data_IF_116288483317
#
_entry.id   IF_116288483317
#
_cell.length_a   1.000
_cell.length_b   1.000
_cell.length_c   1.000
_cell.angle_alpha   90.00
_cell.angle_beta   90.00
_cell.angle_gamma   90.00
#
_symmetry.space_group_name_H-M   'P 1'
#
loop_
_entity.id
_entity.type
_entity.pdbx_description
1 polymer ?
#
# COMPACT_ATOMS: atom_id res chain seq x y z
N UNK A 1 -5.14 -41.69 -28.17
CA UNK A 1 -5.97 -41.39 -29.16
C UNK A 1 -5.02 -41.08 -30.09
N UNK A 2 -5.76 -42.11 -31.74
CA UNK A 2 -5.82 -41.47 -33.30
C UNK A 2 -5.05 -40.12 -34.10
N UNK A 3 -3.87 -40.94 -34.76
CA UNK A 3 -3.56 -39.76 -35.49
C UNK A 3 -4.64 -39.45 -37.05
N UNK A 4 -4.93 -38.70 -37.12
CA UNK A 4 -5.88 -38.57 -38.78
C UNK A 4 -5.32 -37.63 -39.46
N UNK A 5 -5.21 -38.38 -40.75
CA UNK A 5 -5.16 -37.49 -42.30
C UNK A 5 -6.15 -36.17 -42.19
N UNK A 6 -5.80 -35.40 -42.82
CA UNK A 6 -6.20 -34.24 -43.87
C UNK A 6 -5.07 -34.19 -45.01
N UNK A 7 -5.29 -34.94 -46.09
CA UNK A 7 -4.65 -34.52 -47.57
C UNK A 7 -5.59 -34.74 -48.50
N UNK A 8 -5.94 -33.28 -48.85
CA UNK A 8 -6.93 -32.63 -50.16
C UNK A 8 -6.24 -32.07 -51.17
N UNK A 9 -5.81 -31.66 -52.38
CA UNK A 9 -6.27 -32.44 -53.28
C UNK A 9 -6.37 -31.20 -54.23
N UNK A 10 -5.24 -30.52 -55.52
CA UNK A 10 -5.76 -30.29 -56.39
C UNK A 10 -4.64 -30.92 -57.56
N UNK A 11 -5.84 -31.83 -58.27
CA UNK A 11 -5.57 -32.69 -59.16
C UNK A 11 -5.63 -31.09 -60.55
N UNK A 12 -4.91 -31.53 -61.50
CA UNK A 12 -5.53 -30.96 -62.78
C UNK A 12 -4.68 -29.71 -63.34
N UNK A 13 -3.57 -29.76 -64.14
CA UNK A 13 -3.38 -29.11 -65.89
C UNK A 13 -2.08 -29.42 -66.08
N UNK A 14 -2.42 -30.44 -66.99
CA UNK A 14 -0.99 -30.92 -67.94
C UNK A 14 -0.66 -29.96 -69.08
N UNK A 15 0.51 -29.84 -68.65
CA UNK A 15 1.25 -28.79 -69.83
C UNK A 15 1.27 -30.26 -71.24
N UNK A 16 0.92 -29.43 -72.00
CA UNK A 16 1.41 -30.17 -73.30
C UNK A 16 2.94 -29.70 -73.75
N UNK A 17 3.48 -30.66 -74.23
CA UNK A 17 4.70 -30.54 -75.11
C UNK A 17 4.60 -29.54 -76.06
N UNK A 18 4.96 -28.37 -76.09
CA UNK A 18 5.49 -27.82 -77.12
C UNK A 18 6.98 -27.69 -77.01
N UNK A 19 7.81 -28.48 -78.00
CA UNK A 19 9.10 -28.90 -78.47
C UNK A 19 9.75 -27.23 -78.81
N UNK A 20 9.65 -26.26 -77.90
CA UNK A 20 10.65 -25.06 -78.17
C UNK A 20 12.14 -25.51 -77.73
N UNK A 21 13.01 -25.59 -78.99
CA UNK A 21 14.94 -25.65 -79.21
C UNK A 21 14.93 -24.94 -78.09
N UNK A 22 16.13 -25.76 -77.05
CA UNK A 22 16.85 -25.00 -76.16
C UNK A 22 17.56 -23.66 -77.00
N UNK A 23 17.68 -22.20 -77.00
CA UNK A 23 18.87 -21.34 -77.26
C UNK A 23 19.68 -21.89 -76.51
N UNK A 24 20.65 -22.88 -76.83
CA UNK A 24 22.35 -22.86 -76.50
C UNK A 24 22.25 -21.39 -76.26
N UNK A 25 22.79 -20.86 -75.10
CA UNK A 25 23.56 -19.82 -74.70
C UNK A 25 24.30 -19.80 -73.64
N UNK A 26 24.96 -21.10 -73.96
CA UNK A 26 26.21 -21.06 -73.02
C UNK A 26 27.03 -19.81 -72.85
N UNK A 27 26.34 -18.61 -72.56
CA UNK A 27 27.33 -17.66 -71.99
C UNK A 27 27.13 -17.74 -70.28
N UNK A 28 28.54 -18.45 -70.36
CA UNK A 28 28.66 -17.92 -68.56
C UNK A 28 28.67 -16.65 -68.41
N UNK A 29 27.99 -16.12 -67.36
CA UNK A 29 27.43 -14.67 -66.71
C UNK A 29 28.64 -13.54 -66.89
N UNK A 30 28.63 -12.95 -68.18
CA UNK A 30 29.53 -11.78 -67.92
C UNK A 30 30.10 -10.87 -66.41
N UNK A 31 30.80 -11.10 -66.21
CA UNK A 31 31.69 -10.78 -65.08
C UNK A 31 30.80 -9.15 -64.37
N UNK A 32 30.46 -8.10 -65.41
CA UNK A 32 29.83 -6.93 -64.91
C UNK A 32 28.27 -8.01 -65.06
N UNK A 33 27.34 -8.75 -65.57
CA UNK A 33 26.00 -9.35 -64.44
C UNK A 33 26.45 -10.04 -63.22
N UNK A 34 27.69 -10.56 -63.05
CA UNK A 34 27.77 -11.04 -61.33
C UNK A 34 28.17 -9.67 -61.09
N UNK A 35 28.80 -8.77 -60.97
CA UNK A 35 28.75 -7.64 -60.28
C UNK A 35 27.21 -6.68 -60.15
N UNK A 36 26.48 -6.81 -61.01
CA UNK A 36 25.37 -6.22 -61.16
C UNK A 36 24.49 -7.23 -60.04
N UNK A 37 24.19 -8.11 -60.38
CA UNK A 37 23.47 -9.20 -59.49
C UNK A 37 24.00 -8.69 -58.36
N UNK A 38 25.46 -8.96 -57.88
CA UNK A 38 25.80 -9.04 -56.56
C UNK A 38 25.49 -7.79 -55.69
N UNK A 39 25.95 -6.21 -56.55
CA UNK A 39 25.75 -5.10 -55.82
C UNK A 39 24.05 -5.01 -55.34
N UNK A 40 23.27 -5.31 -56.38
CA UNK A 40 22.17 -5.00 -56.03
C UNK A 40 21.24 -6.19 -54.80
N UNK A 41 22.38 -7.25 -55.12
CA UNK A 41 21.46 -8.23 -53.56
C UNK A 41 22.19 -8.00 -52.18
N UNK A 42 23.20 -7.40 -52.56
CA UNK A 42 23.64 -6.39 -51.06
C UNK A 42 22.85 -5.10 -50.75
N UNK A 43 22.48 -4.61 -51.52
CA UNK A 43 21.46 -3.26 -51.36
C UNK A 43 20.11 -3.64 -50.64
N UNK A 44 19.16 -5.08 -51.40
CA UNK A 44 18.45 -5.70 -51.15
C UNK A 44 18.84 -6.28 -49.37
N UNK A 45 19.75 -6.68 -49.47
CA UNK A 45 20.10 -7.40 -47.92
C UNK A 45 20.29 -6.21 -46.78
N UNK A 46 21.39 -5.38 -47.23
CA UNK A 46 21.23 -4.11 -46.49
C UNK A 46 19.84 -3.37 -46.06
N UNK A 47 18.73 -3.22 -46.49
CA UNK A 47 17.23 -2.59 -46.38
C UNK A 47 17.09 -3.84 -45.78
N UNK A 48 16.99 -5.11 -45.73
CA UNK A 48 15.88 -5.90 -44.81
C UNK A 48 16.99 -5.86 -44.17
N UNK A 49 18.20 -5.76 -43.49
CA UNK A 49 19.22 -5.80 -42.23
C UNK A 49 18.47 -4.42 -41.32
N UNK A 50 18.20 -3.22 -41.74
CA UNK A 50 18.10 -1.90 -41.48
C UNK A 50 17.17 -2.10 -41.06
N UNK A 51 15.59 -2.60 -42.07
CA UNK A 51 14.51 -3.02 -41.53
C UNK A 51 14.30 -4.05 -40.55
N UNK A 52 14.94 -5.03 -40.77
CA UNK A 52 15.02 -5.90 -38.85
C UNK A 52 15.77 -5.42 -37.98
N UNK A 53 17.00 -4.14 -38.35
CA UNK A 53 17.14 -3.41 -36.70
C UNK A 53 16.18 -3.12 -36.19
N UNK A 54 15.28 -2.00 -37.07
CA UNK A 54 14.54 -1.20 -36.74
C UNK A 54 13.23 -2.10 -36.12
N UNK A 55 12.70 -2.97 -36.83
CA UNK A 55 11.47 -3.70 -35.95
C UNK A 55 12.12 -4.17 -34.69
N UNK A 56 13.16 -4.27 -35.15
CA UNK A 56 13.94 -5.40 -33.45
C UNK A 56 14.14 -4.14 -32.27
N UNK A 57 14.76 -3.09 -32.60
CA UNK A 57 14.67 -2.09 -31.43
C UNK A 57 13.14 -1.22 -31.18
N UNK A 58 12.17 -1.19 -32.32
CA UNK A 58 10.74 -0.78 -32.00
C UNK A 58 10.00 -2.25 -30.77
N UNK A 59 10.47 -3.31 -31.30
CA UNK A 59 9.59 -4.24 -30.38
C UNK A 59 10.12 -4.73 -29.21
N UNK A 60 11.38 -4.43 -28.52
CA UNK A 60 11.79 -4.43 -27.50
C UNK A 60 11.34 -3.00 -26.75
N UNK A 61 11.14 -1.71 -27.33
CA UNK A 61 10.82 -0.63 -26.72
C UNK A 61 9.29 -1.02 -26.30
N UNK A 62 8.40 -1.48 -27.41
CA UNK A 62 6.85 -1.99 -27.12
C UNK A 62 6.38 -3.17 -25.71
N UNK A 63 7.78 -4.36 -25.75
CA UNK A 63 7.87 -5.01 -24.38
C UNK A 63 8.17 -4.34 -23.33
N UNK A 64 8.96 -3.62 -23.21
CA UNK A 64 9.46 -2.76 -22.17
C UNK A 64 8.24 -1.66 -21.88
N UNK A 65 7.64 -1.02 -22.87
CA UNK A 65 6.21 0.00 -22.41
C UNK A 65 5.34 -1.01 -21.86
N UNK A 66 4.91 -2.32 -22.57
CA UNK A 66 4.39 -3.09 -21.99
C UNK A 66 4.23 -3.65 -20.60
N UNK A 67 5.59 -3.89 -20.09
CA UNK A 67 5.77 -4.46 -18.78
C UNK A 67 5.97 -3.56 -17.70
N UNK A 68 6.51 -2.22 -18.27
CA UNK A 68 6.08 -0.95 -17.32
C UNK A 68 4.56 -0.67 -16.81
N UNK A 69 3.83 -0.53 -18.09
CA UNK A 69 2.46 -0.23 -17.85
C UNK A 69 1.39 -1.57 -16.77
N UNK A 70 2.15 -3.21 -16.99
CA UNK A 70 1.62 -3.73 -15.91
C UNK A 70 2.23 -4.12 -14.75
N UNK A 71 3.07 -3.48 -14.50
CA UNK A 71 3.99 -3.08 -13.36
C UNK A 71 2.86 -2.01 -12.63
N UNK A 72 3.20 -0.81 -13.51
CA UNK A 72 2.09 -0.11 -12.80
C UNK A 72 0.77 -0.13 -12.09
N UNK A 73 0.13 -0.93 -13.39
CA UNK A 73 -1.21 -1.21 -12.78
C UNK A 73 -1.70 -2.01 -11.77
N UNK A 74 -0.65 -3.39 -11.66
CA UNK A 74 -0.35 -3.85 -10.13
C UNK A 74 -0.29 -2.93 -9.53
N UNK A 75 0.94 -1.70 -9.48
CA UNK A 75 1.45 -1.49 -8.06
C UNK A 75 -0.27 -0.33 -8.37
N UNK A 76 -0.58 0.32 -8.76
CA UNK A 76 -1.83 1.02 -8.26
C UNK A 76 -3.29 0.29 -7.91
N UNK A 77 -3.50 -0.38 -8.31
CA UNK A 77 -4.39 -1.99 -7.75
C UNK A 77 -3.98 -2.38 -6.70
N UNK A 78 -2.64 -2.95 -6.36
CA UNK A 78 -2.44 -3.42 -5.31
C UNK A 78 -2.67 -2.21 -3.94
N UNK A 79 -2.17 -0.87 -4.03
CA UNK A 79 -2.55 0.05 -3.12
C UNK A 79 -3.71 0.50 -3.37
N UNK A 80 -4.90 1.07 -4.22
CA UNK A 80 -6.21 1.53 -4.09
C UNK A 80 -6.47 0.17 -3.12
N UNK A 81 -6.45 -0.98 -3.09
CA UNK A 81 -7.21 -2.02 -1.94
C UNK A 81 -6.31 -2.07 -0.80
N UNK A 82 -5.45 -1.48 -0.46
CA UNK A 82 -4.54 -0.81 0.85
C UNK A 82 -5.50 0.03 1.24
N UNK A 83 -5.49 1.40 0.35
CA UNK A 83 -6.23 2.54 0.71
C UNK A 83 -7.48 2.20 1.43
N UNK A 84 -7.86 1.58 0.74
CA UNK A 84 -9.38 1.03 1.08
C UNK A 84 -9.36 0.38 2.28
N UNK A 85 -8.85 -0.24 2.91
CA UNK A 85 -8.45 -0.89 4.30
C UNK A 85 -8.29 0.04 5.26
N UNK A 86 -7.16 1.34 4.97
CA UNK A 86 -7.07 2.32 5.13
C UNK A 86 -7.64 3.19 6.62
N UNK A 87 -9.26 2.84 6.62
CA UNK A 87 -9.76 3.32 7.69
C UNK A 87 -9.34 3.96 9.12
N UNK A 88 -8.38 2.77 9.49
CA UNK A 88 -7.92 2.71 11.00
C UNK A 88 -6.82 3.69 10.96
N UNK A 89 -5.91 4.21 9.88
CA UNK A 89 -4.97 5.21 9.75
C UNK A 89 -5.29 6.91 9.98
N UNK A 90 -6.66 7.02 9.45
CA UNK A 90 -7.26 8.49 10.36
C UNK A 90 -7.97 8.47 11.52
N UNK A 91 -7.22 9.86 11.85
CA UNK A 91 -7.46 10.34 13.38
C UNK A 91 -6.03 9.81 14.40
N UNK A 92 -5.34 8.05 13.91
CA UNK A 92 -4.64 7.50 14.58
C UNK A 92 -3.08 7.96 14.12
N UNK A 93 -3.04 8.09 12.39
CA UNK A 93 -1.22 8.40 12.24
C UNK A 93 -1.28 10.10 12.28
N UNK A 94 -0.34 10.72 12.64
CA UNK A 94 0.33 11.91 12.44
C UNK A 94 1.34 11.92 11.41
N UNK A 95 0.67 12.52 9.68
CA UNK A 95 1.77 12.57 8.87
C UNK A 95 1.20 13.93 8.38
N UNK A 96 2.15 14.86 8.70
CA UNK A 96 2.16 16.16 8.10
C UNK A 96 1.53 15.95 6.15
N UNK A 97 1.25 17.23 5.63
CA UNK A 97 0.79 17.02 4.52
C UNK A 97 1.74 17.92 3.49
N UNK A 98 1.37 17.97 2.38
CA UNK A 98 2.17 19.64 1.59
C UNK A 98 2.18 20.92 2.21
N UNK A 99 0.97 21.00 3.07
CA UNK A 99 0.38 22.08 3.80
C UNK A 99 0.58 22.48 5.01
N UNK A 100 1.35 21.35 5.60
CA UNK A 100 2.06 21.50 6.97
C UNK A 100 0.54 21.02 7.91
N UNK A 101 -0.34 20.13 7.41
CA UNK A 101 -1.44 19.66 8.21
C UNK A 101 -1.59 18.50 8.25
N UNK A 102 -2.30 17.76 9.39
CA UNK A 102 -2.45 16.27 9.40
C UNK A 102 -2.94 15.57 7.96
N UNK A 103 -2.68 15.00 7.32
CA UNK A 103 -2.81 13.99 6.18
C UNK A 103 -4.28 13.17 6.76
N UNK A 104 -4.17 12.40 7.78
CA UNK A 104 -5.20 11.92 8.27
C UNK A 104 -6.24 11.92 9.30
N UNK A 105 -6.16 13.22 9.84
CA UNK A 105 -7.19 14.32 10.16
C UNK A 105 -8.91 14.17 9.69
N UNK A 106 -9.64 13.43 10.36
CA UNK A 106 -11.05 13.20 9.48
C UNK A 106 -11.74 13.52 10.39
N UNK A 107 -12.98 14.30 9.79
CA UNK A 107 -14.09 15.12 10.99
C UNK A 107 -14.94 14.17 10.51
N UNK A 108 -15.52 13.00 11.29
CA UNK A 108 -17.02 12.41 11.01
C UNK A 108 -18.33 13.16 11.89
N UNK A 109 -17.97 14.02 13.15
CA UNK A 109 -18.83 14.42 13.47
C UNK A 109 -19.19 16.08 12.82
N UNK A 110 -18.76 16.68 12.08
CA UNK A 110 -18.94 18.28 11.61
C UNK A 110 -19.25 18.27 10.19
N UNK A 111 -19.80 18.72 9.62
CA UNK A 111 -20.31 19.48 8.36
C UNK A 111 -19.24 20.34 8.10
N UNK A 112 -18.88 19.71 6.43
CA UNK A 112 -17.50 19.70 5.77
C UNK A 112 -17.88 21.86 5.87
N UNK A 113 -18.91 22.83 6.12
CA UNK A 113 -19.10 24.38 6.01
C UNK A 113 -18.33 24.67 7.23
N UNK A 114 -18.41 24.33 8.54
CA UNK A 114 -17.60 24.42 9.36
C UNK A 114 -15.82 24.10 9.34
N UNK A 115 -15.68 23.49 8.62
CA UNK A 115 -14.15 23.50 8.48
C UNK A 115 -13.88 24.49 7.22
N UNK A 116 -12.15 25.31 7.50
CA UNK A 116 -12.08 26.30 6.74
C UNK A 116 -12.06 25.86 5.55
N UNK A 117 -11.94 26.60 4.71
CA UNK A 117 -11.66 25.81 3.01
C UNK A 117 -10.68 25.34 2.98
N UNK A 118 -9.81 26.19 3.69
CA UNK A 118 -7.78 25.75 3.06
C UNK A 118 -7.88 24.56 3.63
N UNK A 119 -8.38 23.80 4.70
CA UNK A 119 -8.28 22.66 5.62
C UNK A 119 -9.29 21.60 5.44
N UNK A 120 -9.93 21.96 3.64
CA UNK A 120 -11.13 20.81 3.68
C UNK A 120 -10.37 19.30 2.84
N UNK A 121 -9.25 20.04 2.08
CA UNK A 121 -8.59 18.79 1.15
C UNK A 121 -7.29 18.08 1.97
N UNK A 122 -6.63 17.45 1.73
CA UNK A 122 -5.38 17.20 2.04
C UNK A 122 -4.73 16.49 0.30
N UNK A 123 -3.54 16.80 0.51
CA UNK A 123 -2.25 16.19 -0.52
C UNK A 123 -0.61 16.10 -0.08
N UNK A 124 -0.24 15.10 -0.26
CA UNK A 124 1.02 14.52 0.31
C UNK A 124 1.50 13.96 -0.69
N UNK A 125 2.88 14.34 -1.38
CA UNK A 125 3.57 14.11 -2.35
C UNK A 125 4.77 13.54 -1.69
N UNK A 126 4.84 11.61 -1.83
CA UNK A 126 6.16 10.99 -1.62
C UNK A 126 7.31 11.48 -2.60
N UNK A 127 8.42 11.63 -2.40
CA UNK A 127 9.30 10.99 -3.34
C UNK A 127 10.76 11.11 -3.22
N UNK A 128 11.67 10.70 -3.78
CA UNK A 128 12.78 9.94 -3.17
C UNK A 128 13.94 10.94 -3.50
N UNK A 129 13.51 12.75 -3.68
CA UNK A 129 14.43 13.91 -3.40
C UNK A 129 15.29 13.56 -2.04
N UNK A 130 16.45 14.45 -2.47
CA UNK A 130 17.03 14.87 -1.12
C UNK A 130 16.30 15.67 -0.07
N UNK A 131 15.97 15.54 1.22
CA UNK A 131 15.44 16.16 1.98
C UNK A 131 14.11 16.57 1.45
N UNK A 132 13.41 15.16 0.92
CA UNK A 132 12.08 15.41 0.74
C UNK A 132 11.49 14.38 1.26
N UNK A 133 9.85 13.97 1.75
CA UNK A 133 9.39 12.89 2.57
C UNK A 133 9.38 12.03 1.42
N UNK A 134 10.22 10.52 1.63
CA UNK A 134 10.06 9.56 0.82
C UNK A 134 9.55 8.35 1.33
N UNK A 135 8.89 8.30 2.21
CA UNK A 135 8.25 7.16 3.02
C UNK A 135 6.57 7.68 3.80
N UNK A 136 5.52 6.58 3.83
CA UNK A 136 4.65 6.67 4.89
C UNK A 136 4.25 5.38 5.10
N UNK A 137 3.18 5.27 6.36
CA UNK A 137 2.97 4.16 6.74
C UNK A 137 1.44 3.88 6.89
N UNK A 138 0.47 3.03 6.63
CA UNK A 138 -0.76 2.65 6.86
C UNK A 138 -0.64 1.75 7.71
N UNK A 139 -2.18 1.93 8.49
CA UNK A 139 -2.76 0.76 9.74
C UNK A 139 -3.96 0.54 8.93
N UNK A 140 -3.73 -1.01 8.86
CA UNK A 140 -5.23 -1.66 7.68
C UNK A 140 -5.42 -2.60 8.65
N UNK A 141 -6.79 -2.63 8.51
CA UNK A 141 -7.24 -3.58 9.25
C UNK A 141 -7.51 -5.52 8.04
N UNK A 142 -7.55 -5.99 8.58
CA UNK A 142 -7.77 -7.50 8.03
C UNK A 142 -8.80 -7.80 7.84
N UNK A 143 -9.88 -7.49 6.61
CA UNK A 143 -11.64 -7.87 6.96
C UNK A 143 -12.16 -9.13 6.83
N UNK A 144 -11.24 -10.34 7.12
CA UNK A 144 -10.98 -11.63 7.60
C UNK A 144 -11.36 -12.37 8.71
N UNK A 145 -10.74 -11.01 9.55
CA UNK A 145 -10.95 -10.99 11.27
C UNK A 145 -12.13 -9.97 11.57
N UNK A 146 -12.48 -11.01 12.75
CA UNK A 146 -13.55 -10.43 13.61
C UNK A 146 -12.96 -9.03 15.02
N UNK A 147 -13.66 -8.09 14.85
CA UNK A 147 -13.21 -7.39 16.43
C UNK A 147 -14.12 -7.99 17.37
N UNK A 148 -13.53 -7.83 18.54
CA UNK A 148 -13.42 -7.92 19.91
C UNK A 148 -14.04 -7.21 20.86
N UNK A 149 -15.26 -6.83 21.33
CA UNK A 149 -15.50 -5.46 22.32
C UNK A 149 -14.88 -6.09 23.63
N UNK A 150 -13.83 -6.08 23.90
CA UNK A 150 -12.98 -5.97 25.41
C UNK A 150 -13.35 -5.03 26.38
N UNK A 151 -13.93 -5.80 27.38
CA UNK A 151 -14.12 -5.30 29.18
C UNK A 151 -12.74 -5.29 29.88
N UNK A 152 -12.08 -3.84 29.68
CA UNK A 152 -11.13 -3.47 30.75
C UNK A 152 -10.58 -4.75 31.67
N UNK A 153 -12.26 -4.31 32.38
CA UNK A 153 -11.63 -5.00 33.73
C UNK A 153 -11.46 -6.82 33.55
N UNK A 154 -11.84 -7.41 32.57
CA UNK A 154 -10.58 -8.60 32.48
C UNK A 154 -9.46 -8.86 32.39
N UNK A 155 -8.77 -7.75 32.20
CA UNK A 155 -7.55 -7.65 32.20
C UNK A 155 -6.62 -7.57 33.39
N UNK A 156 -7.51 -7.88 34.66
CA UNK A 156 -7.33 -7.14 36.22
C UNK A 156 -7.59 -8.36 37.02
N UNK A 157 -6.70 -8.81 37.97
CA UNK A 157 -6.75 -9.17 39.11
C UNK A 157 -7.92 -8.72 40.00
N UNK A 158 -8.35 -8.88 40.84
CA UNK A 158 -9.46 -8.67 41.57
C UNK A 158 -8.74 -9.22 43.16
N UNK A 159 -8.32 -8.47 44.07
CA UNK A 159 -8.06 -9.22 45.45
C UNK A 159 -8.90 -8.40 46.53
N UNK A 160 -10.07 -9.02 46.78
CA UNK A 160 -10.75 -8.90 47.97
C UNK A 160 -10.32 -9.14 49.16
N UNK A 161 -9.93 -7.85 49.86
CA UNK A 161 -9.74 -8.01 51.27
C UNK A 161 -10.22 -7.99 52.58
N UNK A 162 -11.55 -8.60 52.06
CA UNK A 162 -13.29 -8.58 53.45
C UNK A 162 -14.17 -7.47 52.77
N UNK A 163 -14.87 -7.59 53.18
CA UNK A 163 -16.36 -6.90 53.16
C UNK A 163 -15.96 -5.24 53.34
N UNK A 164 -14.96 -4.94 54.06
CA UNK A 164 -14.66 -3.67 54.44
C UNK A 164 -13.78 -2.80 54.31
N UNK A 165 -12.52 -3.49 53.23
CA UNK A 165 -11.96 -3.16 53.01
C UNK A 165 -11.53 -2.36 51.50
N UNK A 166 -10.55 -1.45 51.20
CA UNK A 166 -10.72 -1.38 49.79
C UNK A 166 -10.02 -1.79 48.91
N UNK A 167 -10.96 -2.28 47.88
CA UNK A 167 -10.82 -3.32 46.64
C UNK A 167 -9.43 -2.62 46.11
N UNK A 168 -8.49 -3.24 46.43
CA UNK A 168 -7.15 -3.57 45.41
C UNK A 168 -7.61 -4.38 43.79
N UNK A 169 -6.79 -3.53 42.91
CA UNK A 169 -6.60 -4.46 41.59
C UNK A 169 -5.48 -4.60 41.07
N UNK A 170 -5.10 -5.52 40.43
CA UNK A 170 -3.73 -5.14 39.74
C UNK A 170 -4.09 -5.68 38.22
N UNK A 171 -2.99 -5.04 37.29
CA UNK A 171 -3.13 -5.46 35.90
C UNK A 171 -2.39 -6.85 35.79
N UNK A 172 -2.62 -7.76 35.02
CA UNK A 172 -2.48 -9.00 34.80
C UNK A 172 -2.24 -9.35 33.40
N UNK A 173 -2.36 -8.59 32.19
CA UNK A 173 -2.49 -8.74 31.30
C UNK A 173 -3.67 -8.52 30.18
N UNK A 174 -3.32 -8.00 28.96
CA UNK A 174 -5.07 -8.23 28.26
C UNK A 174 -5.25 -9.49 27.89
N UNK A 175 -4.59 -10.69 27.83
CA UNK A 175 -5.13 -11.82 27.53
C UNK A 175 -4.58 -12.79 28.99
N UNK A 176 -5.07 -12.18 30.15
CA UNK A 176 -5.69 -12.74 31.68
C UNK A 176 -6.96 -13.98 30.90
N UNK A 177 -6.10 -14.83 31.97
CA UNK A 177 -7.22 -16.67 31.52
C UNK A 177 -7.70 -16.54 29.90
N UNK A 178 -6.87 -16.06 29.12
CA UNK A 178 -6.76 -16.48 27.70
C UNK A 178 -8.16 -16.23 26.71
N UNK A 179 -8.63 -15.38 27.65
CA UNK A 179 -10.29 -14.92 26.65
C UNK A 179 -10.10 -14.37 25.54
N UNK A 180 -8.51 -13.63 25.40
CA UNK A 180 -8.52 -12.27 23.55
C UNK A 180 -7.75 -14.36 22.76
N UNK A 181 -6.74 -14.83 23.48
CA UNK A 181 -6.41 -16.38 22.81
C UNK A 181 -7.73 -16.85 22.26
N UNK A 182 -8.75 -17.39 23.24
CA UNK A 182 -9.67 -18.19 22.61
C UNK A 182 -10.72 -17.42 21.57
N UNK A 183 -10.74 -16.07 21.56
CA UNK A 183 -11.67 -15.26 20.40
C UNK A 183 -10.64 -15.50 19.31
N UNK A 184 -9.43 -14.85 19.42
CA UNK A 184 -8.81 -14.98 17.59
C UNK A 184 -8.07 -16.10 17.35
N UNK A 185 -7.72 -17.05 18.03
CA UNK A 185 -6.88 -18.40 18.17
C UNK A 185 -5.70 -18.32 17.35
N UNK A 186 -5.22 -18.48 16.39
CA UNK A 186 -3.95 -18.09 15.87
C UNK A 186 -3.33 -16.82 15.82
N UNK A 187 -4.82 -16.27 15.65
CA UNK A 187 -3.97 -14.56 15.01
C UNK A 187 -3.56 -13.65 16.12
N UNK A 188 -4.02 -14.48 17.39
CA UNK A 188 -3.34 -13.88 18.82
C UNK A 188 -2.01 -14.36 19.27
N UNK A 189 -1.38 -14.36 17.97
CA UNK A 189 0.36 -15.43 18.35
C UNK A 189 1.38 -13.62 18.54
N UNK A 190 2.42 -14.39 18.98
CA UNK A 190 3.55 -13.46 19.30
C UNK A 190 4.10 -12.59 18.24
N UNK A 191 4.47 -11.57 18.73
CA UNK A 191 4.26 -10.55 17.41
C UNK A 191 3.23 -10.25 16.22
N UNK A 192 2.39 -10.60 16.65
CA UNK A 192 1.35 -10.27 15.59
C UNK A 192 0.61 -8.82 16.56
N UNK A 193 0.29 -7.73 15.49
CA UNK A 193 -0.01 -6.25 15.84
C UNK A 193 -1.58 -6.08 16.15
N UNK A 194 -2.12 -5.58 16.92
CA UNK A 194 -3.17 -5.46 17.56
C UNK A 194 -3.36 -4.01 18.13
N UNK A 195 -4.63 -3.67 17.39
CA UNK A 195 -5.09 -1.81 18.65
C UNK A 195 -6.49 -2.30 18.88
N UNK A 196 -5.82 -1.63 20.43
CA UNK A 196 -6.89 -1.11 20.83
C UNK A 196 -7.02 0.18 20.90
N UNK A 197 -8.93 0.21 21.03
CA UNK A 197 -9.40 1.48 20.13
C UNK A 197 -10.60 1.79 20.93
N UNK A 198 -10.84 3.19 21.64
CA UNK A 198 -11.85 3.43 22.29
C UNK A 198 -13.10 4.16 21.13
N UNK A 199 -13.71 3.43 21.01
CA UNK A 199 -15.52 3.76 20.18
C UNK A 199 -15.22 5.62 20.22
N UNK A 200 -15.28 6.09 20.99
CA UNK A 200 -15.37 7.12 21.30
C UNK A 200 -14.34 8.67 21.57
N UNK A 201 -15.07 9.60 20.58
CA UNK A 201 -13.79 10.79 20.07
C UNK A 201 -14.14 11.49 20.88
N UNK A 202 -12.79 11.79 21.26
CA UNK A 202 -12.30 13.30 22.31
C UNK A 202 -11.80 14.28 21.65
N UNK A 203 -12.44 15.34 21.80
CA UNK A 203 -11.56 16.73 21.30
C UNK A 203 -10.84 17.22 22.22
N UNK A 204 -8.94 18.15 21.93
CA UNK A 204 -8.96 18.54 23.24
C UNK A 204 -9.24 19.88 23.70
N UNK A 205 -9.21 20.30 24.95
CA UNK A 205 -10.04 21.14 25.41
C UNK A 205 -9.46 22.55 25.76
N UNK A 206 -9.73 23.41 25.23
CA UNK A 206 -8.90 24.88 25.60
C UNK A 206 -9.70 25.72 26.50
N UNK A 207 -8.79 26.40 26.93
CA UNK A 207 -9.98 27.29 27.71
C UNK A 207 -11.02 27.94 27.74
N UNK A 208 -11.42 28.35 26.44
CA UNK A 208 -12.41 28.90 25.60
C UNK A 208 -13.55 27.35 25.26
N UNK A 209 -12.81 26.64 25.82
CA UNK A 209 -14.13 25.00 25.08
C UNK A 209 -13.73 24.48 24.18
N UNK A 210 -14.09 23.73 23.91
CA UNK A 210 -14.03 22.42 22.90
C UNK A 210 -13.16 22.70 21.46
N UNK A 211 -12.02 22.39 21.19
CA UNK A 211 -11.68 22.76 19.79
C UNK A 211 -12.23 22.35 18.98
N UNK A 212 -13.28 22.98 18.15
CA UNK A 212 -13.80 22.58 16.37
C UNK A 212 -12.63 22.37 15.40
N UNK A 213 -11.73 23.11 15.51
CA UNK A 213 -10.82 22.68 14.61
C UNK A 213 -9.63 21.69 14.66
N UNK A 214 -9.59 20.91 15.77
CA UNK A 214 -8.76 19.55 15.87
C UNK A 214 -10.32 18.24 15.46
N UNK A 215 -9.81 17.49 14.54
CA UNK A 215 -10.76 16.50 14.79
C UNK A 215 -10.70 15.66 15.73
N UNK A 216 -11.94 15.36 16.27
CA UNK A 216 -12.62 14.45 17.63
C UNK A 216 -11.30 12.77 17.20
N UNK A 217 -10.59 12.58 18.17
CA UNK A 217 -9.77 11.55 18.31
C UNK A 217 -10.07 10.55 18.89
N UNK A 218 -10.15 9.21 18.74
CA UNK A 218 -9.80 8.07 19.83
C UNK A 218 -8.90 7.53 20.73
N UNK A 219 -8.95 7.60 22.03
CA UNK A 219 -8.19 7.03 22.68
C UNK A 219 -7.79 5.54 22.71
N UNK A 220 -6.92 5.29 21.89
CA UNK A 220 -6.29 3.82 21.55
C UNK A 220 -4.48 3.61 21.95
N UNK A 221 -4.31 1.93 21.65
CA UNK A 221 -3.21 1.84 22.08
C UNK A 221 -2.59 0.92 20.63
N UNK A 222 -1.24 0.19 20.12
CA UNK A 222 -1.01 -0.13 19.41
C UNK A 222 0.14 -0.96 19.83
N UNK A 223 -0.23 -2.27 20.30
CA UNK A 223 1.38 -3.21 20.35
C UNK A 223 1.05 -4.39 19.68
N UNK A 224 2.47 -5.08 19.59
CA UNK A 224 2.58 -6.51 19.27
C UNK A 224 2.18 -7.56 20.55
N UNK A 225 1.83 -8.58 19.63
CA UNK A 225 2.04 -9.58 21.18
C UNK A 225 2.91 -10.13 21.97
N UNK A 226 3.47 -9.94 22.59
CA UNK A 226 4.03 -10.47 23.65
C UNK A 226 4.61 -11.88 23.49
N UNK A 227 5.98 -12.09 23.46
CA UNK A 227 6.50 -13.28 23.93
C UNK A 227 6.11 -15.19 24.46
N UNK A 228 5.60 -14.20 26.00
CA UNK A 228 4.14 -15.17 26.54
C UNK A 228 2.99 -14.97 26.29
N UNK A 229 2.61 -14.47 25.46
CA UNK A 229 1.23 -14.46 24.57
C UNK A 229 0.28 -13.59 26.10
N UNK A 230 0.50 -13.15 26.83
CA UNK A 230 0.42 -12.59 27.99
C UNK A 230 -0.46 -10.95 27.81
N UNK A 231 -0.11 -10.56 26.92
CA UNK A 231 -0.19 -8.79 26.74
C UNK A 231 0.67 -8.24 25.31
N UNK A 232 0.63 -6.90 25.51
CA UNK A 232 1.14 -6.35 24.56
C UNK A 232 2.20 -5.64 24.73
N UNK A 233 3.21 -5.70 23.73
CA UNK A 233 4.24 -4.50 23.62
C UNK A 233 3.93 -3.09 22.83
N UNK A 234 4.15 -2.22 23.25
CA UNK A 234 4.30 -1.06 22.25
C UNK A 234 4.68 -0.92 20.81
N UNK A 235 4.08 -0.60 20.22
CA UNK A 235 5.23 -0.53 18.43
C UNK A 235 5.14 1.21 18.23
N UNK A 236 6.50 1.39 18.80
CA UNK A 236 6.91 3.00 18.74
C UNK A 236 6.92 3.29 17.15
N UNK A 237 6.12 3.70 16.33
CA UNK A 237 6.23 4.15 15.04
C UNK A 237 6.19 6.24 15.40
N UNK A 238 7.02 6.95 14.63
CA UNK A 238 7.00 8.07 14.90
C UNK A 238 6.10 9.02 14.15
N UNK A 239 5.17 8.15 13.26
CA UNK A 239 4.06 8.79 13.29
C UNK A 239 2.43 8.07 14.01
N UNK A 240 2.66 7.55 14.91
CA UNK A 240 1.81 7.48 15.49
C UNK A 240 1.62 8.11 17.00
N UNK A 241 0.66 8.68 17.29
CA UNK A 241 0.29 9.46 18.35
C UNK A 241 0.69 8.54 19.20
N UNK A 242 0.83 8.45 20.77
CA UNK A 242 0.38 7.71 22.27
C UNK A 242 0.37 8.59 22.75
N UNK A 243 -0.44 9.83 22.89
CA UNK A 243 -0.64 11.03 23.62
C UNK A 243 -2.52 10.88 23.59
N UNK A 244 -2.39 10.85 24.81
CA UNK A 244 -4.35 11.14 25.34
C UNK A 244 -5.00 12.29 24.43
N UNK A 245 -5.92 11.76 23.94
CA UNK A 245 -6.64 13.50 23.41
C UNK A 245 -6.76 14.55 23.78
N UNK A 246 -7.26 14.21 24.94
CA UNK A 246 -7.74 15.43 25.99
C UNK A 246 -6.57 15.76 26.84
N UNK A 247 -5.48 14.66 27.51
CA UNK A 247 -4.51 15.54 28.02
C UNK A 247 -3.03 14.99 27.33
N UNK A 248 -2.30 15.98 26.28
CA UNK A 248 -1.34 15.85 25.74
C UNK A 248 -0.06 15.31 26.59
N UNK A 249 -0.37 15.38 27.58
CA UNK A 249 0.86 15.16 28.80
C UNK A 249 0.74 13.75 29.02
N UNK A 250 -0.74 12.97 29.05
CA UNK A 250 -0.68 11.42 29.25
C UNK A 250 -0.27 10.81 28.29
N UNK A 251 0.62 9.98 28.44
CA UNK A 251 0.93 8.90 27.10
C UNK A 251 0.66 7.63 27.94
N UNK A 252 0.22 7.03 26.87
CA UNK A 252 -0.66 5.80 26.43
C UNK A 252 0.13 4.62 26.06
N UNK A 253 1.01 4.23 26.88
CA UNK A 253 2.36 3.52 26.54
C UNK A 253 2.38 1.88 26.78
N UNK A 254 1.30 1.75 27.58
CA UNK A 254 0.70 0.36 27.82
C UNK A 254 -0.92 0.17 27.27
N UNK A 255 -1.45 -1.11 27.69
CA UNK A 255 -3.14 -1.47 27.58
C UNK A 255 -3.61 -0.78 28.85
N UNK A 256 -2.28 -1.16 30.05
CA UNK A 256 -3.01 -0.42 31.59
C UNK A 256 -3.21 0.80 30.94
N UNK A 257 -2.16 1.81 30.94
CA UNK A 257 -2.20 2.92 31.02
C UNK A 257 -3.50 3.18 30.12
N UNK A 258 -3.60 2.86 28.87
CA UNK A 258 -5.12 2.94 27.96
C UNK A 258 -6.64 2.95 29.30
N UNK A 259 -6.09 1.65 29.34
CA UNK A 259 -7.95 1.55 30.14
C UNK A 259 -7.74 2.28 31.36
N UNK A 260 -7.08 2.37 32.40
CA UNK A 260 -7.08 3.90 33.20
C UNK A 260 -7.79 4.90 32.56
N UNK A 261 -7.10 5.28 31.89
CA UNK A 261 -7.54 6.95 30.76
C UNK A 261 -8.91 6.74 29.87
N UNK A 262 -9.06 5.42 30.11
CA UNK A 262 -10.79 5.74 28.72
C UNK A 262 -12.04 6.42 29.63
N UNK A 263 -12.59 7.00 28.63
CA UNK A 263 -13.08 7.70 28.36
C UNK A 263 -14.71 7.30 29.02
N UNK A 264 -15.27 7.99 30.28
CA UNK A 264 -16.41 8.21 31.01
C UNK A 264 -17.36 8.25 29.69
N UNK A 265 -18.47 7.06 29.03
CA UNK A 265 -19.61 6.69 28.65
C UNK A 265 -20.77 6.90 29.79
N UNK A 266 -21.52 7.94 30.03
CA UNK A 266 -22.35 8.45 31.01
C UNK A 266 -23.81 6.68 30.74
N UNK A 267 -23.41 6.17 31.72
CA UNK A 267 -24.59 4.91 31.50
C UNK A 267 -24.07 3.70 30.97
N UNK A 268 -23.08 3.55 30.48
CA UNK A 268 -22.35 2.12 30.01
C UNK A 268 -20.95 1.85 30.18
N UNK A 269 -20.49 0.64 30.38
CA UNK A 269 -19.27 0.11 30.92
C UNK A 269 -18.31 0.57 29.27
N UNK A 270 -17.06 1.14 29.75
CA UNK A 270 -16.01 1.41 28.65
C UNK A 270 -15.40 -0.40 28.45
N UNK A 271 -16.23 0.26 27.06
CA UNK A 271 -15.83 -0.85 26.05
C UNK A 271 -14.30 -0.43 25.06
N UNK A 272 -13.58 -1.63 24.73
CA UNK A 272 -12.72 -1.38 24.03
C UNK A 272 -12.55 -2.20 23.05
N UNK A 273 -12.43 -1.82 21.80
CA UNK A 273 -12.68 -2.63 20.70
C UNK A 273 -11.21 -3.24 20.41
N UNK A 274 -10.85 -3.90 20.06
CA UNK A 274 -9.81 -4.95 19.93
C UNK A 274 -9.03 -5.78 18.86
N UNK A 275 -8.53 -5.48 17.86
CA UNK A 275 -8.76 -5.59 16.45
C UNK A 275 -6.85 -5.73 15.79
N UNK A 276 -7.14 -7.06 15.33
CA UNK A 276 -5.96 -7.76 14.62
C UNK A 276 -5.74 -6.69 13.74
N UNK A 277 -4.50 -5.92 13.19
CA UNK A 277 -4.00 -4.99 12.41
C UNK A 277 -2.79 -5.47 11.64
N UNK A 278 -2.80 -4.53 10.33
CA UNK A 278 -1.23 -5.02 9.45
C UNK A 278 -0.82 -3.35 9.39
N UNK A 279 0.54 -3.25 10.23
CA UNK A 279 0.88 -2.21 9.48
C UNK A 279 1.78 -1.79 8.34
N UNK A 280 1.90 -1.65 7.45
CA UNK A 280 2.71 -1.52 5.77
C UNK A 280 3.13 0.05 5.82
N UNK A 281 4.66 -0.22 5.96
CA UNK A 281 5.43 0.85 5.14
C UNK A 281 5.76 0.90 3.49
N UNK A 282 5.21 1.84 3.08
CA UNK A 282 5.30 2.26 1.60
C UNK A 282 6.39 3.57 1.90
N UNK A 283 7.30 3.46 0.51
CA UNK A 283 8.92 4.33 0.57
C UNK A 283 9.30 4.27 -1.17
N UNK A 284 10.00 5.06 -1.64
CA UNK A 284 10.54 5.11 -2.64
C UNK A 284 11.92 5.29 -2.28
N UNK A 285 12.61 4.36 -3.20
CA UNK A 285 14.39 4.65 -3.31
C UNK A 285 14.61 5.22 -4.22
N UNK A 286 15.03 5.64 -4.40
CA UNK A 286 16.47 6.66 -5.83
C UNK A 286 16.99 5.50 -6.34
N UNK A 287 17.03 5.20 -7.76
CA UNK A 287 17.76 4.64 -8.14
C UNK A 287 18.99 5.21 -8.38
N UNK A 288 20.09 4.03 -8.37
CA UNK A 288 21.42 4.23 -8.67
C UNK A 288 22.05 4.53 -9.76
N UNK A 289 21.01 3.79 -11.19
CA UNK A 289 21.79 3.36 -11.91
C UNK A 289 20.90 4.25 -13.40
N UNK A 290 19.43 4.61 -12.97
CA UNK A 290 19.00 5.21 -13.80
C UNK A 290 18.25 6.16 -13.30
N UNK A 291 17.69 7.23 -13.85
CA UNK A 291 16.75 8.83 -13.19
C UNK A 291 15.48 7.93 -12.77
N UNK A 292 14.80 8.43 -11.58
CA UNK A 292 13.48 7.88 -10.44
C UNK A 292 13.83 7.39 -9.53
N UNK A 293 12.66 6.53 -9.14
CA UNK A 293 12.94 5.81 -7.82
C UNK A 293 11.84 4.71 -7.75
N UNK A 294 12.64 3.54 -7.47
CA UNK A 294 11.57 2.02 -7.28
C UNK A 294 10.66 2.71 -6.05
N UNK A 295 9.29 2.19 -6.07
CA UNK A 295 8.08 1.87 -4.90
C UNK A 295 8.01 0.89 -4.47
N UNK A 296 8.67 0.76 -3.23
CA UNK A 296 8.35 -0.26 -2.52
C UNK A 296 7.65 -0.67 -1.29
N UNK A 297 6.68 -1.75 -1.19
CA UNK A 297 6.18 -1.52 0.40
C UNK A 297 6.66 -3.32 1.11
N UNK A 298 6.39 -3.06 2.60
CA UNK A 298 6.68 -3.91 3.57
C UNK A 298 5.86 -3.98 4.59
N UNK A 299 5.08 -5.14 4.62
CA UNK A 299 4.34 -5.22 6.04
C UNK A 299 5.71 -5.07 7.10
N UNK A 300 4.74 -5.08 8.41
CA UNK A 300 5.46 -4.89 9.54
C UNK A 300 5.08 -5.83 10.59
N UNK A 301 6.38 -6.96 10.96
CA UNK A 301 5.83 -7.93 11.55
C UNK A 301 6.86 -7.77 12.32
N UNK A 302 6.48 -8.49 14.10
CA UNK A 302 6.80 -8.17 15.27
C UNK A 302 7.88 -7.66 15.68
N UNK A 303 7.16 -5.84 15.77
CA UNK A 303 8.19 -5.22 16.00
C UNK A 303 9.30 -4.32 15.22
N UNK A 304 9.28 -4.94 13.78
CA UNK A 304 10.38 -4.62 12.66
C UNK A 304 9.68 -4.86 11.61
N UNK A 305 10.78 -4.24 10.62
CA UNK A 305 9.94 -4.67 9.42
C UNK A 305 10.73 -5.44 8.61
N UNK A 306 9.50 -6.01 8.39
CA UNK A 306 9.37 -7.54 7.27
C UNK A 306 9.87 -7.32 6.08
N UNK A 307 9.74 -8.19 4.97
CA UNK A 307 10.55 -8.47 3.76
C UNK A 307 9.75 -7.40 2.76
N UNK A 308 10.57 -6.53 2.41
CA UNK A 308 10.16 -5.48 0.93
C UNK A 308 9.53 -6.36 -0.41
N UNK A 309 9.19 -5.55 -0.59
CA UNK A 309 8.61 -6.21 -2.18
C UNK A 309 9.03 -4.76 -3.18
N UNK A 310 9.16 -5.01 -4.13
CA UNK A 310 8.79 -4.00 -5.64
C UNK A 310 7.31 -3.97 -5.94
N UNK A 311 6.54 -2.71 -6.11
CA UNK A 311 5.05 -2.71 -6.32
C UNK A 311 5.93 -1.51 -7.93
N UNK A 312 6.42 -1.03 -7.97
CA UNK A 312 6.51 -0.17 -9.15
C UNK A 312 8.55 0.40 -9.15
N UNK A 313 8.85 0.68 -10.81
CA UNK A 313 10.27 1.49 -10.95
C UNK A 313 9.59 2.25 -11.55
N UNK A 314 11.23 2.83 -12.10
CA UNK A 314 10.52 4.89 -12.75
C UNK A 314 9.67 5.67 -12.31
N UNK A 315 9.32 5.30 -10.62
CA UNK A 315 8.24 6.01 -10.42
C UNK A 315 9.24 7.25 -9.33
N UNK A 316 8.40 8.87 -10.20
CA UNK A 316 8.75 9.96 -10.29
C UNK A 316 8.86 10.38 -8.53
N UNK A 317 6.98 10.18 -8.65
CA UNK A 317 6.39 10.22 -7.28
C UNK A 317 5.34 9.74 -7.11
N UNK A 318 4.58 9.47 -6.08
CA UNK A 318 3.47 9.41 -5.34
C UNK A 318 3.07 10.11 -4.57
N UNK A 319 1.38 10.75 -5.32
CA UNK A 319 0.63 11.54 -5.02
C UNK A 319 -0.90 11.09 -4.22
N UNK A 320 -0.66 11.22 -3.08
CA UNK A 320 -2.09 10.53 -1.85
C UNK A 320 -3.20 12.28 -1.83
N UNK A 321 -4.07 12.01 -2.23
CA UNK A 321 -5.00 13.11 -2.37
C UNK A 321 -6.07 13.00 -1.34
N UNK A 322 -7.08 13.84 -1.08
CA UNK A 322 -8.08 13.53 0.10
C UNK A 322 -8.69 14.99 -0.55
N UNK A 323 -9.81 14.67 -1.10
CA UNK A 323 -10.92 15.54 -1.68
C UNK A 323 -11.83 16.18 -0.67
N UNK A 324 -11.74 15.58 0.12
CA UNK A 324 -12.68 16.33 1.64
C UNK A 324 -11.98 15.17 2.96
N UNK A 325 -12.14 15.86 3.92
CA UNK A 325 -11.03 15.96 5.17
C UNK A 325 -12.59 15.28 6.44
N UNK A 326 -13.58 15.05 5.57
CA UNK A 326 -14.63 14.81 6.34
C UNK A 326 -15.31 13.23 5.45
N UNK A 327 -14.38 12.56 4.37
CA UNK A 327 -14.74 11.81 3.42
C UNK A 327 -12.97 10.56 3.91
N UNK A 328 -13.81 9.31 4.25
CA UNK A 328 -12.41 8.44 4.33
C UNK A 328 -11.86 8.15 3.28
N UNK A 329 -12.34 8.44 2.03
CA UNK A 329 -11.78 8.39 1.05
C UNK A 329 -10.24 8.75 0.52
N UNK A 330 -9.46 7.71 0.04
CA UNK A 330 -8.02 8.45 -0.04
C UNK A 330 -7.78 7.93 -1.56
N UNK A 331 -7.74 9.11 -2.39
CA UNK A 331 -7.30 8.80 -3.71
C UNK A 331 -5.86 8.73 -4.00
N UNK A 332 -5.26 7.92 -5.31
CA UNK A 332 -3.74 7.95 -5.26
C UNK A 332 -3.57 8.20 -6.34
N UNK A 333 -2.33 8.59 -6.75
CA UNK A 333 -1.49 8.75 -8.54
C UNK A 333 -0.31 8.27 -8.44
N UNK A 334 0.09 7.41 -8.89
CA UNK A 334 1.79 6.94 -9.11
C UNK A 334 1.98 7.66 -10.09
N UNK A 335 3.31 8.47 -10.17
CA UNK A 335 3.70 9.15 -11.50
C UNK A 335 5.13 8.67 -11.36
N UNK A 336 5.27 7.91 -13.61
CA UNK A 336 6.21 7.81 -13.85
C UNK A 336 7.28 8.84 -14.33
N UNK A 337 8.30 8.61 -14.59
CA UNK A 337 9.10 9.76 -15.25
C UNK A 337 8.92 10.44 -16.85
N UNK A 338 8.51 9.18 -17.06
CA UNK A 338 8.48 9.63 -18.90
C UNK A 338 6.86 10.21 -19.06
N UNK A 339 6.09 10.52 -17.87
CA UNK A 339 4.98 11.10 -17.31
C UNK A 339 4.56 12.08 -16.64
N UNK A 340 5.78 13.03 -16.02
CA UNK A 340 5.35 13.93 -14.92
C UNK A 340 5.42 14.78 -15.05
N UNK A 341 4.72 15.11 -16.28
CA UNK A 341 3.76 16.16 -16.65
C UNK A 341 2.18 15.89 -16.23
N UNK A 342 1.83 15.17 -15.86
CA UNK A 342 0.54 14.78 -15.85
C UNK A 342 -0.04 14.48 -14.45
N UNK A 343 0.99 15.00 -13.41
CA UNK A 343 1.49 14.96 -11.69
C UNK A 343 1.28 16.22 -10.93
N UNK A 344 0.67 17.24 -12.12
CA UNK A 344 0.70 18.16 -11.38
C UNK A 344 -0.27 18.49 -10.55
#
# INVERSE_FOLDING_TARGET
MKTSHFSKGFKGLSPRAWAAKPPRVDKGFTVIEILISSLLMTLVFAVAMVTFIRLTKARNQIVQDTENLTSLAFAESYMADQLRRAGLSLNVLNLLDDTNENFFDYYSDLPESYIPSSRRTRKLRITAAPGARSEFFLLLRDPSMSLMMYDPSAAYHLATSGPSAPMSFSYAGINYSNQVKTFFGEAWSPGKEFLLLSPILLRPETPSGVNMLIPGRPTYFIGSVNKDGKDLNPVRLPFVRSDDPMDPLVTLDSPDSLFLNLPLAAGSAPLVELLPIQIVRYWLQANTSKPGASLYASPWEGGVQGKSFLLADDVSQLVLTRRSVTSKIIGMQICDTQRAYLCE
#
